data_IF_714606132005
#
_entry.id   IF_714606132005
#
_cell.length_a   1.000
_cell.length_b   1.000
_cell.length_c   1.000
_cell.angle_alpha   90.00
_cell.angle_beta   90.00
_cell.angle_gamma   90.00
#
_symmetry.space_group_name_H-M   'P 1'
#
loop_
_entity.id
_entity.type
_entity.pdbx_description
1 polymer ?
#
# COMPACT_ATOMS: atom_id res chain seq x y z
N UNK A 1 -8.19 4.06 -28.40
CA UNK A 1 -7.10 3.50 -27.92
C UNK A 1 -6.96 2.20 -27.42
N UNK A 2 -6.30 1.12 -28.09
CA UNK A 2 -6.13 0.15 -27.56
C UNK A 2 -5.79 -0.37 -26.34
N UNK A 3 -6.57 -0.18 -25.20
CA UNK A 3 -6.14 -1.44 -24.42
C UNK A 3 -4.85 -2.12 -24.58
N UNK A 4 -3.23 -2.00 -23.98
CA UNK A 4 -2.51 -3.02 -24.32
C UNK A 4 -2.90 -4.43 -22.93
N UNK A 5 -3.45 -4.97 -23.46
CA UNK A 5 -3.66 -5.95 -21.92
C UNK A 5 -2.59 -6.54 -21.47
N UNK A 6 -2.30 -5.61 -20.37
CA UNK A 6 -1.27 -6.26 -19.68
C UNK A 6 -1.31 -7.36 -18.87
N UNK A 7 -0.59 -8.38 -18.83
CA UNK A 7 -0.70 -9.67 -17.89
C UNK A 7 -0.22 -8.97 -16.72
N UNK A 8 -0.99 -8.72 -16.03
CA UNK A 8 -0.90 -8.17 -14.44
C UNK A 8 -0.02 -9.59 -13.88
N UNK A 9 -0.18 -10.37 -14.25
CA UNK A 9 0.62 -11.49 -13.55
C UNK A 9 1.94 -11.41 -13.19
N UNK A 10 2.76 -11.94 -12.32
CA UNK A 10 4.14 -11.74 -12.05
C UNK A 10 5.04 -13.10 -12.74
N UNK A 11 5.94 -13.03 -13.22
CA UNK A 11 6.31 -13.79 -14.00
C UNK A 11 7.37 -14.91 -13.11
N UNK A 12 6.89 -16.34 -12.98
CA UNK A 12 7.62 -17.53 -11.97
C UNK A 12 9.27 -16.82 -12.45
N UNK A 13 9.32 -17.03 -11.03
CA UNK A 13 11.23 -16.60 -11.04
C UNK A 13 11.98 -15.49 -10.78
N UNK A 14 10.94 -14.59 -11.35
CA UNK A 14 11.41 -12.90 -11.16
C UNK A 14 12.00 -12.50 -9.86
N UNK A 15 13.29 -11.62 -9.74
CA UNK A 15 13.59 -11.11 -8.52
C UNK A 15 12.39 -10.27 -7.82
N UNK A 16 12.59 -9.71 -6.63
CA UNK A 16 11.32 -9.06 -6.09
C UNK A 16 11.70 -7.64 -6.20
N UNK A 17 13.14 -7.45 -6.95
CA UNK A 17 13.03 -5.85 -7.58
C UNK A 17 12.61 -5.58 -8.88
N UNK A 18 12.71 -6.65 -9.77
CA UNK A 18 11.50 -6.68 -11.25
C UNK A 18 9.96 -6.49 -10.93
N UNK A 19 10.38 -7.40 -10.20
CA UNK A 19 8.47 -7.29 -9.67
C UNK A 19 8.05 -5.97 -9.18
N UNK A 20 8.58 -5.82 -8.05
CA UNK A 20 8.00 -4.08 -7.72
C UNK A 20 8.47 -2.94 -9.34
N UNK A 21 9.68 -3.34 -9.93
CA UNK A 21 9.50 -2.17 -11.11
C UNK A 21 8.37 -2.38 -12.27
N UNK A 22 8.03 -3.28 -12.29
CA UNK A 22 7.01 -3.90 -13.18
C UNK A 22 5.73 -3.00 -12.84
N UNK A 23 5.45 -3.64 -11.43
CA UNK A 23 4.71 -3.13 -10.34
C UNK A 23 4.39 -1.70 -10.88
N UNK A 24 5.24 -0.90 -10.66
CA UNK A 24 5.55 0.83 -10.36
C UNK A 24 4.78 1.22 -12.14
N UNK A 25 5.53 0.21 -12.68
CA UNK A 25 5.37 0.43 -14.41
C UNK A 25 3.77 0.59 -15.02
N UNK A 26 3.33 -0.27 -14.67
CA UNK A 26 1.87 -1.02 -14.30
C UNK A 26 0.79 0.48 -13.77
N UNK A 27 1.72 0.43 -12.88
CA UNK A 27 0.50 1.39 -11.53
C UNK A 27 0.78 2.98 -12.66
N UNK A 28 1.90 3.40 -13.26
CA UNK A 28 1.78 4.84 -14.22
C UNK A 28 1.30 4.73 -15.29
N UNK A 29 1.29 3.71 -15.99
CA UNK A 29 0.70 3.33 -17.40
C UNK A 29 -1.02 3.13 -16.94
N UNK A 30 -1.70 2.82 -15.86
CA UNK A 30 -2.90 2.86 -15.85
C UNK A 30 -3.63 3.90 -15.65
N UNK A 31 -2.65 4.61 -14.42
CA UNK A 31 -3.01 6.15 -13.57
C UNK A 31 -3.00 7.21 -14.68
N UNK A 32 -1.88 6.59 -16.19
CA UNK A 32 -1.93 8.02 -17.02
C UNK A 32 -2.79 9.04 -17.75
N UNK A 33 -2.74 10.16 -17.16
CA UNK A 33 -4.48 11.18 -17.13
C UNK A 33 -5.42 10.88 -17.22
N UNK A 34 -5.69 10.14 -16.26
CA UNK A 34 -6.85 10.00 -15.59
C UNK A 34 -6.46 11.18 -14.39
N UNK A 35 -7.31 12.00 -13.82
CA UNK A 35 -7.18 13.28 -12.95
C UNK A 35 -8.25 12.51 -11.59
N UNK A 36 -8.83 11.23 -11.50
CA UNK A 36 -9.99 11.00 -10.27
C UNK A 36 -8.78 10.00 -9.66
N UNK A 37 -8.27 10.33 -8.20
CA UNK A 37 -7.40 9.82 -7.22
C UNK A 37 -8.53 8.81 -6.90
N UNK A 38 -9.75 8.62 -6.66
CA UNK A 38 -10.21 7.44 -6.52
C UNK A 38 -9.92 6.29 -7.10
N UNK A 39 -10.38 6.35 -8.52
CA UNK A 39 -10.11 5.44 -9.26
C UNK A 39 -8.60 5.23 -9.53
N UNK A 40 -7.76 6.09 -9.82
CA UNK A 40 -6.33 5.82 -9.31
C UNK A 40 -5.74 4.80 -8.21
N UNK A 41 -6.20 5.11 -7.07
CA UNK A 41 -5.87 3.98 -5.92
C UNK A 41 -6.80 2.99 -6.07
N UNK A 42 -8.05 2.64 -6.20
CA UNK A 42 -8.65 1.41 -6.78
C UNK A 42 -8.02 1.14 -7.55
N UNK A 43 -7.50 0.75 -8.79
CA UNK A 43 -6.48 0.75 -9.75
C UNK A 43 -5.15 -0.09 -9.01
N UNK A 44 -4.43 0.61 -8.43
CA UNK A 44 -3.01 0.57 -8.01
C UNK A 44 -3.58 -0.22 -7.13
N UNK A 45 -4.57 -0.37 -5.89
CA UNK A 45 -5.25 -1.54 -4.86
C UNK A 45 -4.92 -3.19 -6.00
N UNK A 46 -5.57 -2.67 -6.81
CA UNK A 46 -6.07 -3.91 -7.36
C UNK A 46 -4.56 -4.38 -8.09
N UNK A 47 -3.53 -3.82 -8.69
CA UNK A 47 -2.48 -4.05 -8.79
C UNK A 47 -1.49 -4.78 -7.84
N UNK A 48 -1.44 -4.25 -6.78
CA UNK A 48 -0.81 -4.94 -5.47
C UNK A 48 -1.51 -5.80 -5.26
N UNK A 49 -2.73 -6.39 -5.29
CA UNK A 49 -3.05 -7.57 -4.75
C UNK A 49 -2.74 -8.36 -6.31
N UNK A 50 -2.90 -8.16 -7.21
CA UNK A 50 -2.52 -9.26 -8.22
C UNK A 50 -0.96 -9.52 -8.33
N UNK A 51 -0.05 -8.62 -8.06
CA UNK A 51 1.40 -8.89 -8.08
C UNK A 51 1.82 -8.99 -6.91
N UNK A 52 1.23 -8.86 -5.55
CA UNK A 52 1.94 -9.49 -4.52
C UNK A 52 1.48 -10.36 -4.14
N UNK A 53 2.13 -11.55 -3.88
CA UNK A 53 1.12 -12.83 -3.15
C UNK A 53 1.66 -12.63 -1.47
N UNK A 54 -0.03 -13.82 -1.10
CA UNK A 54 0.09 -14.07 0.24
C UNK A 54 -0.03 -12.47 1.08
N UNK A 55 -1.08 -11.83 0.54
CA UNK A 55 -1.53 -11.11 1.19
C UNK A 55 -2.85 -11.02 1.87
N UNK A 56 -3.47 -10.77 2.68
CA UNK A 56 -5.05 -11.11 3.35
C UNK A 56 -5.76 -9.24 3.09
N UNK A 57 -4.52 -8.28 3.07
CA UNK A 57 -5.12 -6.89 2.41
C UNK A 57 -4.20 -5.83 1.76
N UNK A 58 -4.61 -5.23 1.08
CA UNK A 58 -4.09 -4.47 0.11
C UNK A 58 -4.56 -2.84 -0.31
N UNK A 59 -4.33 -1.22 0.24
CA UNK A 59 -4.86 -0.93 0.00
C UNK A 59 -4.51 0.79 0.25
N UNK A 60 -5.64 1.63 0.47
CA UNK A 60 -5.09 3.05 1.42
C UNK A 60 -5.49 3.25 1.88
N UNK A 61 -5.20 4.05 3.23
CA UNK A 61 -5.62 5.40 4.05
C UNK A 61 -5.28 6.86 3.48
N UNK A 62 -6.28 7.72 3.54
CA UNK A 62 -6.06 8.84 2.91
C UNK A 62 -5.99 9.98 3.71
N UNK A 63 -5.29 10.80 4.18
CA UNK A 63 -5.29 11.91 4.88
C UNK A 63 -6.77 12.82 4.20
N UNK A 64 -7.61 12.95 5.77
CA UNK A 64 -8.91 13.22 5.53
C UNK A 64 -9.29 14.30 6.93
N UNK A 65 -8.99 15.90 7.29
CA UNK A 65 -9.24 16.64 8.16
C UNK A 65 -8.29 16.05 9.78
N UNK A 66 -7.16 15.93 9.02
CA UNK A 66 -5.79 15.45 10.28
C UNK A 66 -6.18 14.23 10.50
N UNK A 67 -6.93 13.41 10.29
CA UNK A 67 -7.04 11.90 10.46
C UNK A 67 -6.83 10.94 9.52
N UNK A 68 -6.20 9.78 9.09
CA UNK A 68 -6.32 9.24 8.16
C UNK A 68 -7.83 8.22 8.03
N UNK A 69 -8.39 8.15 7.05
CA UNK A 69 -9.55 7.43 6.44
C UNK A 69 -9.51 6.69 5.45
N UNK A 70 -10.10 5.23 5.59
CA UNK A 70 -10.26 4.25 4.51
C UNK A 70 -10.68 4.89 3.27
N UNK A 71 -9.57 4.49 2.22
CA UNK A 71 -9.38 4.14 0.78
C UNK A 71 -9.87 3.66 0.09
N UNK A 72 -9.70 3.30 -1.08
CA UNK A 72 -9.88 1.69 -1.76
C UNK A 72 -9.30 0.77 -1.53
N UNK A 73 -9.20 -0.07 -1.50
CA UNK A 73 -8.57 -1.46 -0.87
C UNK A 73 -9.11 -2.97 -1.26
N UNK A 74 -8.37 -3.70 -1.23
CA UNK A 74 -8.61 -5.21 -1.78
C UNK A 74 -8.67 -6.39 -0.54
N UNK A 75 -9.54 -6.62 0.05
CA UNK A 75 -9.76 -7.75 1.50
C UNK A 75 -10.43 -7.46 2.13
N UNK A 76 -11.05 -7.80 3.33
CA UNK A 76 -11.87 -7.77 3.81
C UNK A 76 -12.31 -6.36 4.62
N UNK A 77 -13.51 -6.44 5.08
CA UNK A 77 -13.55 -4.59 5.90
C UNK A 77 -12.67 -4.46 6.72
N UNK A 78 -12.49 -3.46 6.72
CA UNK A 78 -11.56 -2.42 8.00
C UNK A 78 -11.54 -1.40 9.29
N UNK A 79 -11.05 -0.79 9.84
CA UNK A 79 -10.51 0.75 10.07
C UNK A 79 -11.66 1.54 8.98
N UNK A 80 -12.43 2.18 9.42
CA UNK A 80 -12.68 3.39 9.13
C UNK A 80 -12.12 4.32 9.02
N UNK A 81 -11.42 4.84 10.35
CA UNK A 81 -10.52 6.07 10.48
C UNK A 81 -9.71 5.30 11.64
N UNK A 82 -8.36 6.06 11.66
CA UNK A 82 -7.68 6.18 12.27
C UNK A 82 -6.94 7.41 12.60
N UNK A 83 -6.55 7.53 14.03
CA UNK A 83 -5.88 8.68 14.50
C UNK A 83 -4.56 8.77 13.74
N UNK A 84 -3.61 9.96 13.56
CA UNK A 84 -2.34 9.99 13.46
C UNK A 84 -1.68 9.59 14.52
N UNK A 85 -0.78 8.62 14.44
CA UNK A 85 0.09 7.96 15.82
C UNK A 85 -0.33 6.75 16.34
N UNK A 86 -1.50 6.05 16.07
CA UNK A 86 -2.03 5.03 16.58
C UNK A 86 -1.93 4.12 15.83
N UNK A 87 -1.81 2.46 15.86
CA UNK A 87 -1.40 1.60 15.29
C UNK A 87 -0.27 1.73 14.60
N UNK A 88 -0.13 0.91 13.51
CA UNK A 88 1.04 1.26 12.78
C UNK A 88 1.04 1.55 11.51
N UNK A 89 -0.23 1.83 10.69
CA UNK A 89 -0.85 3.31 10.13
C UNK A 89 -0.80 4.31 10.53
N UNK A 90 -1.51 4.64 11.38
CA UNK A 90 -1.17 6.01 12.32
C UNK A 90 -0.03 6.63 12.53
N UNK A 91 0.85 5.74 13.04
CA UNK A 91 2.15 5.48 13.23
C UNK A 91 3.14 5.98 11.94
N UNK A 92 3.00 5.45 10.81
CA UNK A 92 3.49 5.80 9.73
C UNK A 92 3.49 7.70 8.88
N UNK A 93 1.95 7.47 9.04
CA UNK A 93 1.47 8.84 8.61
C UNK A 93 2.11 9.76 9.75
N UNK A 94 2.05 9.63 10.75
CA UNK A 94 2.69 10.95 12.20
C UNK A 94 4.11 10.52 11.72
N UNK A 95 4.89 10.38 11.46
CA UNK A 95 6.25 10.21 11.24
C UNK A 95 6.43 10.24 9.66
N UNK A 96 6.03 10.61 9.20
CA UNK A 96 6.30 9.91 7.09
C UNK A 96 7.33 9.21 7.31
N UNK A 97 6.91 8.24 7.92
CA UNK A 97 8.32 6.67 8.14
C UNK A 97 7.86 5.66 7.63
N UNK A 98 8.54 4.74 6.40
CA UNK A 98 7.72 3.64 6.17
C UNK A 98 7.85 2.70 7.78
N UNK A 99 6.67 1.97 7.89
CA UNK A 99 6.66 0.99 8.96
C UNK A 99 6.72 -0.43 8.23
N UNK A 100 7.70 -1.19 8.71
CA UNK A 100 7.96 -2.88 8.44
C UNK A 100 7.82 -3.77 9.79
N UNK A 101 6.94 -4.16 9.76
CA UNK A 101 6.47 -4.74 11.21
C UNK A 101 6.49 -6.18 10.71
N UNK A 102 7.49 -6.80 11.69
CA UNK A 102 7.07 -9.02 11.20
C UNK A 102 6.19 -9.40 12.07
N UNK A 103 5.68 -8.97 13.35
CA UNK A 103 4.53 -9.54 13.75
C UNK A 103 3.88 -8.40 14.24
N UNK A 104 2.60 -7.87 13.71
CA UNK A 104 1.93 -7.41 14.10
C UNK A 104 1.19 -7.02 15.87
N UNK A 105 1.28 -8.51 16.10
CA UNK A 105 0.73 -8.39 17.16
C UNK A 105 1.88 -8.00 18.51
N UNK A 106 3.20 -8.25 18.23
CA UNK A 106 4.50 -7.74 18.82
C UNK A 106 4.28 -6.16 18.58
N UNK A 107 3.93 -5.45 17.87
CA UNK A 107 3.97 -3.84 17.80
C UNK A 107 3.01 -3.16 18.60
N UNK A 108 3.62 -2.22 19.64
CA UNK A 108 3.19 -1.15 20.74
C UNK A 108 1.61 -0.69 19.86
N UNK A 109 0.66 -1.02 20.83
CA UNK A 109 -0.06 0.05 20.25
C UNK A 109 -1.03 -0.13 19.34
N UNK A 110 -0.86 -1.79 18.64
CA UNK A 110 -1.46 -2.20 17.42
C UNK A 110 -3.22 -2.07 17.64
N UNK A 111 -3.85 -1.84 16.85
CA UNK A 111 -5.22 -2.13 16.36
C UNK A 111 -5.53 -2.80 14.79
N UNK A 112 -5.83 -3.74 15.71
CA UNK A 112 -5.62 -4.95 14.94
C UNK A 112 -7.55 -4.66 13.93
N UNK A 113 -7.20 -5.05 12.78
CA UNK A 113 -8.32 -4.45 12.21
C UNK A 113 -8.78 -5.87 11.37
N UNK A 114 -8.13 -6.99 10.64
CA UNK A 114 -8.29 -7.83 10.52
C UNK A 114 -7.54 -9.08 11.75
N UNK A 115 -7.97 -9.95 12.79
CA UNK A 115 -7.19 -10.88 12.99
C UNK A 115 -6.16 -12.36 12.31
N UNK A 116 -6.63 -12.41 11.57
CA UNK A 116 -5.97 -13.14 10.55
C UNK A 116 -4.39 -12.36 10.16
N UNK A 117 -4.15 -11.10 10.09
CA UNK A 117 -2.84 -10.24 9.86
C UNK A 117 -2.05 -11.24 10.94
N UNK A 118 -0.82 -11.20 10.21
CA UNK A 118 0.72 -11.61 10.80
C UNK A 118 1.95 -10.92 10.76
N UNK A 119 1.77 -9.77 9.73
CA UNK A 119 3.12 -9.15 9.45
C UNK A 119 2.55 -7.84 8.49
N UNK A 120 3.00 -6.55 8.60
CA UNK A 120 2.04 -5.29 8.21
C UNK A 120 3.33 -4.51 7.52
N UNK A 121 3.13 -3.84 6.28
CA UNK A 121 3.89 -3.06 5.64
C UNK A 121 3.11 -1.65 5.33
N UNK A 122 3.68 -0.64 6.21
CA UNK A 122 2.50 0.51 5.54
C UNK A 122 3.96 1.73 5.25
N UNK A 123 3.54 2.27 3.59
CA UNK A 123 4.52 3.39 3.32
C UNK A 123 3.44 4.48 3.26
N UNK A 124 4.38 5.62 3.32
CA UNK A 124 3.41 6.94 3.73
C UNK A 124 3.87 7.40 2.41
N UNK A 125 2.35 8.23 1.71
CA UNK A 125 2.75 8.43 0.39
C UNK A 125 2.99 10.03 0.23
N UNK A 126 4.22 11.09 0.73
CA UNK A 126 4.31 12.03 0.65
C UNK A 126 4.32 12.95 -1.07
N UNK A 127 3.33 14.25 -0.70
CA UNK A 127 3.71 15.33 -1.70
C UNK A 127 3.68 16.22 -1.50
N UNK A 128 4.56 17.05 -1.55
CA UNK A 128 5.09 18.66 -1.08
C UNK A 128 5.70 18.17 0.27
N UNK A 129 6.40 17.35 0.49
CA UNK A 129 6.85 17.16 2.16
C UNK A 129 5.67 16.88 2.77
N UNK A 130 4.26 16.29 2.81
CA UNK A 130 3.51 15.88 3.46
C UNK A 130 2.43 15.00 2.90
N UNK A 131 2.46 13.99 4.25
CA UNK A 131 1.51 13.20 3.76
C UNK A 131 0.41 12.97 3.38
N UNK A 132 -0.36 12.66 2.18
CA UNK A 132 -1.68 12.41 1.64
C UNK A 132 -2.03 11.31 2.02
N UNK A 133 -1.40 10.34 2.20
CA UNK A 133 -1.87 8.77 2.11
C UNK A 133 -0.79 8.05 2.83
N UNK A 134 -1.37 6.40 3.42
CA UNK A 134 -0.37 5.25 3.12
C UNK A 134 -0.77 3.94 2.74
N UNK A 135 -0.11 3.89 2.09
CA UNK A 135 -0.22 2.24 1.39
C UNK A 135 0.11 1.66 2.51
N UNK A 136 -1.06 0.41 2.75
CA UNK A 136 -1.14 -0.46 3.61
C UNK A 136 -0.95 -2.20 2.97
N UNK A 137 -0.34 -2.79 3.73
CA UNK A 137 -0.59 -4.04 3.07
C UNK A 137 -0.43 -5.53 4.14
N UNK A 138 -1.05 -5.95 4.24
CA UNK A 138 -1.40 -6.97 4.95
C UNK A 138 -1.26 -8.42 5.19
N UNK A 139 -0.28 -9.74 5.51
CA UNK A 139 -0.05 -10.83 5.40
C UNK A 139 -0.68 -11.35 6.84
N UNK A 140 -1.34 -12.54 6.16
CA UNK A 140 -1.50 -13.53 7.40
C UNK A 140 -0.29 -14.33 8.04
N UNK A 141 1.27 -14.47 6.94
CA UNK A 141 2.17 -14.71 7.23
C UNK A 141 3.11 -13.97 8.19
N UNK A 142 3.44 -14.39 9.07
CA UNK A 142 4.65 -13.48 9.92
C UNK A 142 5.99 -13.48 9.28
N UNK A 143 6.60 -12.49 9.39
CA UNK A 143 7.71 -11.37 8.96
C UNK A 143 7.68 -11.76 6.92
N UNK A 144 6.41 -11.68 6.38
CA UNK A 144 6.19 -12.00 5.04
C UNK A 144 7.23 -10.23 4.33
N UNK A 145 7.06 -9.26 4.78
CA UNK A 145 7.74 -8.24 4.02
C UNK A 145 8.74 -8.16 4.85
N UNK A 146 9.83 -7.52 3.61
CA UNK A 146 11.40 -7.29 3.93
C UNK A 146 11.78 -6.18 3.39
N UNK A 147 13.08 -5.65 4.07
CA UNK A 147 13.56 -4.22 2.94
C UNK A 147 13.62 -4.49 1.16
N UNK A 148 13.65 -4.95 0.39
CA UNK A 148 12.89 -5.21 -0.64
C UNK A 148 11.86 -4.60 -0.85
N UNK A 149 10.76 -5.56 -0.24
CA UNK A 149 9.64 -4.62 -0.28
C UNK A 149 9.42 -3.61 0.30
N UNK A 150 9.99 -3.09 1.06
CA UNK A 150 9.88 -1.81 1.79
C UNK A 150 10.46 -0.42 0.65
N UNK A 151 11.53 -1.02 -0.10
CA UNK A 151 12.03 -0.53 -1.25
C UNK A 151 10.91 -0.61 -2.36
N UNK A 152 10.79 -1.38 -2.63
CA UNK A 152 10.06 -1.46 -3.98
C UNK A 152 8.36 -0.67 -3.73
N UNK A 153 7.77 -0.14 -2.54
CA UNK A 153 6.65 0.30 -2.35
C UNK A 153 6.87 1.52 -1.67
N UNK A 154 7.87 2.24 -1.52
CA UNK A 154 8.33 3.37 -1.29
C UNK A 154 8.39 4.11 -2.68
N UNK A 155 9.16 3.31 -3.91
CA UNK A 155 9.47 3.55 -5.07
C UNK A 155 8.05 4.20 -5.77
N UNK A 156 7.25 3.02 -5.56
CA UNK A 156 5.70 3.30 -5.91
C UNK A 156 4.83 4.19 -5.16
N UNK A 157 4.94 4.49 -4.13
CA UNK A 157 4.35 5.50 -3.41
C UNK A 157 4.66 6.89 -3.86
N UNK A 158 6.21 7.08 -4.39
CA UNK A 158 7.06 8.45 -4.95
C UNK A 158 6.20 8.07 -6.14
N UNK A 159 6.12 7.56 -6.77
CA UNK A 159 5.62 7.22 -8.29
C UNK A 159 4.16 7.84 -8.73
N UNK A 160 3.47 7.61 -7.42
CA UNK A 160 1.97 7.56 -7.54
C UNK A 160 2.02 8.71 -7.06
N UNK A 161 2.52 9.58 -6.36
CA UNK A 161 2.32 10.66 -5.32
C UNK A 161 1.19 11.78 -5.59
N UNK A 162 1.55 12.21 -7.30
CA UNK A 162 1.26 13.37 -8.07
C UNK A 162 -0.74 12.81 -8.83
N UNK A 163 -0.24 11.76 -8.46
CA UNK A 163 -1.52 10.94 -9.46
C UNK A 163 -3.02 10.55 -8.44
N UNK A 164 -2.82 10.92 -7.23
CA UNK A 164 -3.79 10.96 -5.95
C UNK A 164 -4.06 11.38 -5.01
#
# INVERSE_FOLDING_TARGET
>A
MALKMFSFAPTPGQSKADLHADLTAAALALTDGEPDAVANMANVAALLWEFLPDLNWAGFYRMVAGELVLGPFIGKPACIRIPLGQGVCGTAARTAQTQLVADVHAFPGHIACDAASRSELVVPVLRDGTVIAVIDLDSPSPARFDDDDARGIETLAQAIATRI
#
